data_IF_344070166843
#
_entry.id   IF_344070166843
#
_cell.length_a   1.000
_cell.length_b   1.000
_cell.length_c   1.000
_cell.angle_alpha   90.00
_cell.angle_beta   90.00
_cell.angle_gamma   90.00
#
_symmetry.space_group_name_H-M   'P 1'
#
loop_
_entity.id
_entity.type
_entity.pdbx_description
1 polymer ?
#
# COMPACT_ATOMS: atom_id res chain seq x y z
N UNK A 1 -28.46 -17.64 3.38
CA UNK A 1 -28.09 -16.51 4.75
C UNK A 1 -27.22 -16.03 4.17
N UNK A 2 -26.87 -14.78 4.08
CA UNK A 2 -25.54 -13.96 3.45
C UNK A 2 -24.63 -13.99 4.38
N UNK A 3 -23.14 -14.86 3.96
CA UNK A 3 -22.17 -14.75 4.93
C UNK A 3 -21.26 -13.29 5.05
N UNK A 4 -22.00 -12.25 4.29
CA UNK A 4 -21.33 -10.54 4.81
C UNK A 4 -22.57 -10.07 5.29
N UNK A 5 -21.94 -8.58 5.96
CA UNK A 5 -23.48 -7.56 6.22
C UNK A 5 -23.63 -6.74 5.16
N UNK A 6 -24.98 -6.10 4.79
CA UNK A 6 -25.09 -5.48 4.04
C UNK A 6 -24.73 -4.23 3.85
N UNK A 7 -24.56 -3.83 5.53
CA UNK A 7 -24.45 -2.40 5.64
C UNK A 7 -25.29 -1.26 5.32
N UNK A 8 -26.66 -1.29 4.99
CA UNK A 8 -27.46 -0.90 3.70
C UNK A 8 -27.07 -0.08 2.37
N UNK A 9 -26.00 -0.39 2.10
CA UNK A 9 -25.57 -0.29 0.53
C UNK A 9 -25.87 -1.24 -0.42
N UNK A 10 -25.58 -0.70 -1.78
CA UNK A 10 -25.64 -1.91 -2.59
C UNK A 10 -24.29 -2.48 -2.93
N UNK A 11 -24.55 -3.33 -3.78
CA UNK A 11 -23.05 -4.59 -3.80
C UNK A 11 -21.82 -3.48 -3.83
N UNK A 12 -22.01 -2.56 -5.61
CA UNK A 12 -20.69 -2.00 -5.81
C UNK A 12 -20.51 -0.29 -4.59
N UNK A 13 -21.71 0.02 -4.15
CA UNK A 13 -20.84 0.91 -2.85
C UNK A 13 -20.28 0.14 -1.90
N UNK A 14 -20.70 -0.78 -1.38
CA UNK A 14 -20.18 -1.48 0.36
C UNK A 14 -18.86 -1.87 -0.64
N UNK A 15 -19.03 -2.53 -1.96
CA UNK A 15 -17.97 -3.02 -2.45
C UNK A 15 -16.44 -1.68 -2.26
N UNK A 16 -16.75 -0.64 -2.60
CA UNK A 16 -16.33 0.59 -2.99
C UNK A 16 -15.93 1.01 -1.39
N UNK A 17 -16.75 1.54 -0.33
CA UNK A 17 -16.55 1.59 0.46
C UNK A 17 -15.52 0.38 1.61
N UNK A 18 -15.45 -0.67 1.75
CA UNK A 18 -14.91 -1.32 2.48
C UNK A 18 -13.54 -1.63 1.93
N UNK A 19 -13.20 -1.43 0.23
CA UNK A 19 -12.06 -1.39 -0.41
C UNK A 19 -11.14 -0.12 0.17
N UNK A 20 -11.89 0.52 -0.15
CA UNK A 20 -11.22 2.11 0.68
C UNK A 20 -10.83 2.33 2.54
N UNK A 21 -11.34 1.23 3.02
CA UNK A 21 -11.53 1.39 4.72
C UNK A 21 -10.41 0.62 4.89
N UNK A 22 -9.81 -1.03 4.00
CA UNK A 22 -9.23 -1.73 3.91
C UNK A 22 -7.67 -1.01 3.95
N UNK A 23 -7.77 -0.15 2.78
CA UNK A 23 -6.90 0.54 2.37
C UNK A 23 -6.19 1.69 3.56
N UNK A 24 -6.56 2.13 3.41
CA UNK A 24 -6.69 3.38 5.04
C UNK A 24 -6.10 2.35 6.28
N UNK A 25 -6.91 1.33 6.86
CA UNK A 25 -6.30 0.24 7.64
C UNK A 25 -5.07 -0.02 7.50
N UNK A 26 -4.43 -0.45 6.43
CA UNK A 26 -3.80 -1.00 6.01
C UNK A 26 -2.11 -0.04 5.63
N UNK A 27 -2.87 1.02 5.35
CA UNK A 27 -1.32 2.16 5.04
C UNK A 27 -1.32 2.88 6.42
N UNK A 28 -2.30 3.53 7.00
CA UNK A 28 -2.18 4.32 8.93
C UNK A 28 -2.14 3.16 9.86
N UNK A 29 -2.64 1.97 9.71
CA UNK A 29 -2.27 0.92 10.69
C UNK A 29 -3.11 1.08 11.84
N UNK A 30 -4.48 2.33 11.70
CA UNK A 30 -5.74 2.09 12.68
C UNK A 30 -6.12 2.96 11.92
N UNK A 31 -8.37 2.55 12.23
CA UNK A 31 -8.86 3.50 12.29
C UNK A 31 -9.97 3.20 12.68
N UNK A 32 -10.82 4.95 12.96
CA UNK A 32 -12.14 4.74 13.61
C UNK A 32 -13.03 4.17 12.68
N UNK A 33 -14.03 3.38 13.01
CA UNK A 33 -15.52 3.26 12.45
C UNK A 33 -16.06 2.62 13.38
N UNK A 34 -17.31 2.44 12.43
CA UNK A 34 -18.37 1.83 13.20
C UNK A 34 -18.21 0.61 13.42
N UNK A 35 -19.17 -0.42 14.85
CA UNK A 35 -18.27 -1.94 14.81
C UNK A 35 -18.93 -2.84 13.92
N UNK A 36 -19.99 -2.56 12.71
CA UNK A 36 -20.57 -3.31 12.05
C UNK A 36 -19.14 -3.16 10.83
N UNK A 37 -18.92 -1.92 11.10
CA UNK A 37 -17.66 -1.67 9.49
C UNK A 37 -16.47 -2.51 9.69
N UNK A 38 -16.06 -2.61 11.35
CA UNK A 38 -15.03 -2.84 11.38
C UNK A 38 -14.63 -4.25 11.50
N UNK A 39 -16.09 -5.13 11.79
CA UNK A 39 -15.98 -6.40 11.69
C UNK A 39 -15.90 -7.05 9.92
N UNK A 40 -16.26 -6.22 9.05
CA UNK A 40 -16.18 -6.77 7.87
C UNK A 40 -15.24 -6.35 7.28
N UNK A 41 -14.21 -5.36 7.57
CA UNK A 41 -13.03 -4.76 7.25
C UNK A 41 -11.77 -5.94 7.83
N UNK A 42 -11.69 -6.31 9.28
CA UNK A 42 -10.96 -7.25 9.44
C UNK A 42 -11.11 -8.57 9.02
N UNK A 43 -12.40 -8.96 8.54
CA UNK A 43 -12.21 -10.45 7.83
C UNK A 43 -11.59 -10.06 6.11
N UNK A 44 -11.36 -8.85 5.40
CA UNK A 44 -10.86 -8.72 4.35
C UNK A 44 -9.30 -8.82 4.93
N UNK A 45 -8.70 -7.82 5.55
CA UNK A 45 -7.52 -7.59 5.98
C UNK A 45 -6.98 -8.68 6.50
N UNK A 46 -7.30 -9.72 7.56
CA UNK A 46 -7.10 -10.64 7.78
C UNK A 46 -6.27 -11.39 6.16
N UNK A 47 -7.45 -11.56 5.60
CA UNK A 47 -7.18 -12.46 3.94
C UNK A 47 -5.89 -11.96 3.38
N UNK A 48 -5.74 -10.73 3.51
CA UNK A 48 -4.80 -10.23 2.35
C UNK A 48 -3.28 -9.95 3.31
N UNK A 49 -3.50 -10.29 4.72
CA UNK A 49 -2.20 -10.22 5.56
C UNK A 49 -1.78 -11.59 5.28
N UNK A 50 -2.69 -12.97 5.77
CA UNK A 50 -2.21 -13.78 5.34
C UNK A 50 -1.52 -14.03 4.24
N UNK A 51 -2.44 -13.60 2.76
CA UNK A 51 -1.60 -13.77 0.98
C UNK A 51 -0.34 -13.37 1.29
N UNK A 52 -0.33 -12.24 2.06
CA UNK A 52 1.10 -11.14 2.03
C UNK A 52 2.34 -11.73 2.84
N UNK A 53 1.70 -12.73 4.10
CA UNK A 53 2.76 -13.82 4.97
C UNK A 53 3.22 -14.78 3.52
N UNK A 54 2.28 -15.28 3.11
CA UNK A 54 2.77 -16.75 2.36
C UNK A 54 3.40 -16.53 1.11
N UNK A 55 3.40 -15.02 0.59
CA UNK A 55 4.45 -14.75 -1.07
C UNK A 55 5.65 -13.77 -0.65
N UNK A 56 6.04 -13.54 0.54
CA UNK A 56 6.96 -12.61 0.73
C UNK A 56 8.23 -12.58 0.22
N UNK A 57 8.56 -13.72 0.28
CA UNK A 57 9.62 -14.35 -0.44
C UNK A 57 9.65 -14.91 -1.68
N UNK A 58 8.73 -14.58 -1.92
CA UNK A 58 8.26 -15.52 -3.33
C UNK A 58 9.17 -14.85 -4.85
N UNK A 59 9.64 -14.34 -5.03
CA UNK A 59 10.60 -13.27 -5.70
C UNK A 59 12.16 -13.36 -6.29
N UNK A 60 12.12 -13.23 -7.30
CA UNK A 60 14.04 -13.42 -7.89
C UNK A 60 13.99 -11.97 -7.81
N UNK A 61 15.94 -11.57 -7.37
CA UNK A 61 16.41 -10.68 -7.52
C UNK A 61 17.16 -10.78 -8.83
N UNK A 62 16.75 -9.68 -10.00
CA UNK A 62 17.17 -9.17 -11.22
C UNK A 62 18.24 -8.04 -10.84
N UNK A 63 19.12 -7.86 -11.83
CA UNK A 63 20.00 -6.95 -11.88
C UNK A 63 19.85 -6.28 -12.98
N UNK A 64 19.06 -5.30 -13.00
CA UNK A 64 18.65 -4.59 -14.43
C UNK A 64 20.36 -2.75 -14.84
N UNK A 65 20.71 -2.85 -15.74
CA UNK A 65 21.32 -1.81 -15.94
C UNK A 65 20.64 -0.74 -16.20
N UNK A 66 20.48 0.51 -15.37
CA UNK A 66 19.86 1.70 -15.99
C UNK A 66 20.65 2.55 -16.46
N UNK A 67 20.60 3.39 -17.83
CA UNK A 67 21.40 4.80 -17.49
C UNK A 67 20.74 6.31 -16.69
N UNK A 68 21.57 6.45 -15.86
CA UNK A 68 20.95 7.95 -14.96
C UNK A 68 21.62 8.84 -15.55
N UNK A 69 21.27 9.50 -15.41
CA UNK A 69 22.80 11.21 -16.10
C UNK A 69 23.58 11.54 -14.71
N UNK A 70 24.51 11.71 -14.99
CA UNK A 70 25.87 11.67 -14.33
C UNK A 70 25.22 13.29 -13.66
N UNK A 71 25.21 13.70 -12.20
CA UNK A 71 24.94 14.93 -11.03
C UNK A 71 26.24 15.32 -11.31
N UNK A 72 26.37 16.38 -10.60
CA UNK A 72 27.19 17.23 -10.09
C UNK A 72 27.41 17.30 -8.81
N UNK A 73 28.08 18.04 -7.72
CA UNK A 73 28.14 18.04 -6.49
C UNK A 73 26.72 19.26 -6.30
N UNK A 74 25.96 20.15 -7.02
CA UNK A 74 24.97 20.70 -6.98
C UNK A 74 23.85 20.08 -7.14
N UNK A 75 23.67 18.90 -7.93
CA UNK A 75 22.56 17.89 -8.25
C UNK A 75 22.14 18.48 -9.76
N UNK A 76 23.10 19.21 -10.19
CA UNK A 76 22.88 19.48 -12.13
C UNK A 76 23.31 18.29 -13.06
N UNK A 77 22.88 18.24 -13.81
CA UNK A 77 22.98 17.24 -14.81
C UNK A 77 24.41 17.69 -15.42
N UNK A 78 25.48 16.98 -15.44
CA UNK A 78 26.60 16.74 -16.17
C UNK A 78 26.82 16.76 -17.55
N UNK A 79 26.60 17.85 -17.95
CA UNK A 79 26.70 18.25 -19.56
C UNK A 79 28.41 18.17 -20.15
N UNK A 80 28.46 17.39 -21.08
CA UNK A 80 29.73 17.67 -22.03
C UNK A 80 29.00 18.00 -23.85
N UNK A 81 30.12 18.72 -23.96
CA UNK A 81 30.27 19.35 -25.06
C UNK A 81 30.90 18.33 -26.63
N UNK A 82 29.73 17.60 -27.30
CA UNK A 82 30.06 16.45 -28.26
C UNK A 82 29.60 17.52 -29.39
N UNK A 83 30.47 17.52 -30.57
CA UNK A 83 29.65 17.98 -31.78
C UNK A 83 29.46 19.40 -32.15
N UNK A 84 29.89 20.34 -30.98
CA UNK A 84 29.24 22.02 -30.64
C UNK A 84 27.70 21.79 -29.78
N UNK A 85 27.45 20.26 -29.64
CA UNK A 85 26.22 20.54 -28.65
C UNK A 85 26.67 19.97 -27.49
N UNK A 86 25.66 20.51 -26.43
CA UNK A 86 25.76 20.45 -25.19
C UNK A 86 24.91 18.92 -24.54
N UNK A 87 25.23 17.75 -24.28
CA UNK A 87 24.86 15.96 -24.60
C UNK A 87 25.39 16.01 -23.08
N UNK A 88 23.99 15.59 -22.35
CA UNK A 88 23.75 15.51 -20.85
C UNK A 88 24.78 13.87 -20.79
N UNK A 89 25.19 13.57 -19.99
CA UNK A 89 26.41 12.27 -19.54
C UNK A 89 25.48 11.34 -19.02
N UNK A 90 25.59 10.10 -19.54
CA UNK A 90 25.02 9.09 -18.67
C UNK A 90 25.87 8.22 -17.79
N UNK A 91 25.67 7.49 -16.61
CA UNK A 91 26.19 6.61 -15.94
C UNK A 91 25.80 5.22 -16.18
N UNK A 92 25.85 4.10 -16.32
CA UNK A 92 25.42 2.81 -16.45
C UNK A 92 25.17 2.42 -14.76
N UNK A 93 24.59 2.24 -14.32
CA UNK A 93 24.22 2.06 -12.75
C UNK A 93 23.93 0.64 -12.59
N UNK A 94 24.15 -0.41 -12.24
CA UNK A 94 23.39 -1.83 -11.98
C UNK A 94 22.09 -1.63 -10.23
N UNK A 95 21.35 -1.60 -10.80
CA UNK A 95 20.04 -1.72 -10.08
C UNK A 95 19.20 -3.24 -9.55
N UNK A 96 19.29 -3.78 -8.42
CA UNK A 96 18.69 -4.85 -7.92
C UNK A 96 17.32 -4.66 -7.78
N UNK A 97 16.84 -5.56 -8.64
CA UNK A 97 15.13 -5.34 -8.71
C UNK A 97 14.33 -6.51 -8.10
N UNK A 98 13.25 -6.51 -7.37
CA UNK A 98 12.96 -7.75 -7.12
C UNK A 98 11.72 -7.80 -7.88
N UNK A 99 11.42 -8.73 -8.64
CA UNK A 99 10.36 -9.44 -10.09
C UNK A 99 10.12 -10.71 -9.45
N UNK A 100 8.44 -9.73 -8.82
CA UNK A 100 7.44 -11.21 -8.24
C UNK A 100 7.68 -12.69 -9.39
N UNK A 101 7.84 -13.69 -8.44
CA UNK A 101 7.24 -15.28 -8.77
C UNK A 101 5.59 -15.24 -9.35
N UNK A 102 5.68 -16.18 -10.48
CA UNK A 102 4.04 -16.19 -10.64
C UNK A 102 2.96 -15.98 -9.19
N UNK A 103 2.90 -16.63 -8.73
CA UNK A 103 2.26 -16.72 -7.14
C UNK A 103 2.12 -15.65 -6.42
N UNK A 104 3.54 -14.90 -6.50
CA UNK A 104 3.14 -13.79 -5.78
C UNK A 104 2.67 -12.65 -6.42
N UNK A 105 3.07 -12.53 -7.63
CA UNK A 105 2.40 -11.49 -8.78
C UNK A 105 0.84 -11.96 -8.62
N UNK A 106 0.28 -13.05 -8.68
CA UNK A 106 -0.86 -13.66 -8.84
C UNK A 106 -1.65 -12.61 -7.36
N UNK A 107 -0.93 -13.08 -6.57
CA UNK A 107 -1.35 -12.25 -4.67
C UNK A 107 -0.96 -11.13 -5.43
N UNK A 108 -0.37 -10.42 -5.50
CA UNK A 108 0.04 -9.23 -5.89
C UNK A 108 -1.80 -8.49 -6.64
N UNK A 109 -1.84 -9.16 -7.70
CA UNK A 109 -3.08 -8.46 -8.58
C UNK A 109 -4.31 -8.81 -7.57
N UNK A 110 -4.83 -9.83 -6.62
CA UNK A 110 -5.46 -10.01 -6.08
C UNK A 110 -5.38 -8.53 -5.29
N UNK A 111 -4.41 -8.09 -4.13
CA UNK A 111 -4.62 -6.79 -3.46
C UNK A 111 -4.79 -5.24 -4.33
N UNK A 112 -4.65 -5.61 -5.69
CA UNK A 112 -4.73 -4.41 -5.93
C UNK A 112 -6.21 -4.25 -6.68
N UNK A 113 -6.64 -5.65 -6.66
CA UNK A 113 -8.61 -5.85 -6.71
C UNK A 113 -8.95 -5.34 -5.58
N UNK A 114 -8.23 -4.79 -4.21
CA UNK A 114 -8.93 -4.79 -2.90
C UNK A 114 -8.37 -3.12 -3.16
N UNK A 115 -7.13 -2.76 -3.52
CA UNK A 115 -6.68 -1.57 -2.35
C UNK A 115 -7.21 -0.05 -3.75
N UNK A 116 -7.20 0.59 -3.10
CA UNK A 116 -7.74 2.25 -3.87
C UNK A 116 -5.92 2.70 -3.91
N UNK A 117 -5.97 3.77 -4.81
CA UNK A 117 -4.64 4.12 -4.99
C UNK A 117 -4.15 5.33 -4.09
N UNK A 118 -3.47 5.30 -3.45
CA UNK A 118 -2.85 6.50 -2.63
C UNK A 118 -1.65 7.00 -2.84
N UNK A 119 -1.88 8.44 -2.70
CA UNK A 119 -0.66 9.48 -3.03
C UNK A 119 -0.18 9.91 -1.96
N UNK A 120 1.20 10.43 -1.74
CA UNK A 120 1.53 11.50 -0.38
C UNK A 120 1.76 12.43 -1.34
N UNK A 121 1.86 13.75 -0.66
CA UNK A 121 1.63 14.81 -0.73
C UNK A 121 2.69 15.51 -0.19
N UNK A 122 3.92 16.15 -0.48
CA UNK A 122 4.90 16.88 0.55
C UNK A 122 4.13 17.65 1.39
N UNK A 123 4.70 17.75 2.78
CA UNK A 123 3.74 18.72 4.21
C UNK A 123 4.29 20.01 3.60
N UNK A 124 5.00 20.04 3.17
CA UNK A 124 5.92 21.62 2.95
C UNK A 124 4.52 23.15 2.09
N UNK A 125 3.23 22.17 2.38
CA UNK A 125 2.25 23.28 1.80
C UNK A 125 2.52 23.75 -0.04
N UNK A 126 3.47 23.11 -0.48
CA UNK A 126 3.76 23.40 -1.72
C UNK A 126 3.04 21.86 -2.30
N UNK A 127 2.05 22.38 -3.07
CA UNK A 127 1.33 21.19 -4.26
C UNK A 127 1.88 20.92 -5.49
N UNK A 128 3.10 20.54 -5.46
CA UNK A 128 3.88 20.36 -6.67
C UNK A 128 3.57 19.09 -7.34
N UNK A 129 3.30 19.08 -8.53
CA UNK A 129 2.45 17.90 -8.54
C UNK A 129 3.99 16.82 -9.29
N UNK A 130 5.09 17.63 -9.56
CA UNK A 130 6.23 16.49 -9.76
C UNK A 130 7.22 16.32 -8.35
N UNK A 131 6.25 16.40 -7.42
CA UNK A 131 6.67 15.80 -5.76
C UNK A 131 6.06 14.73 -5.38
N UNK A 132 4.75 14.52 -5.82
CA UNK A 132 3.53 13.86 -5.16
C UNK A 132 4.48 12.23 -5.42
N UNK A 133 4.21 11.37 -4.61
CA UNK A 133 4.36 9.91 -4.59
C UNK A 133 3.26 8.96 -4.55
N UNK A 134 3.49 8.56 -5.52
CA UNK A 134 2.32 6.98 -5.66
C UNK A 134 3.00 6.11 -4.89
N UNK A 135 2.14 5.53 -3.68
CA UNK A 135 2.06 4.63 -2.78
C UNK A 135 2.27 2.47 -3.48
N UNK A 136 2.96 2.03 -3.51
CA UNK A 136 2.81 0.74 -3.84
C UNK A 136 2.54 0.23 -2.71
N UNK A 137 1.11 0.07 -2.22
CA UNK A 137 0.84 -0.87 -0.99
C UNK A 137 0.91 -2.11 -1.24
N UNK A 138 0.63 -2.93 -2.07
CA UNK A 138 1.05 -4.50 -2.45
C UNK A 138 2.86 -4.38 -1.99
N UNK A 139 3.74 -3.71 -1.93
CA UNK A 139 4.86 -3.42 -1.85
C UNK A 139 5.18 -4.15 -0.39
N UNK A 140 4.48 -2.33 0.21
CA UNK A 140 3.79 -2.39 1.73
C UNK A 140 4.11 -3.50 2.46
N UNK A 141 3.16 -4.25 2.08
CA UNK A 141 2.34 -5.37 2.63
C UNK A 141 3.09 -6.43 2.54
N UNK A 142 4.14 -6.80 1.98
CA UNK A 142 5.36 -7.90 1.61
C UNK A 142 6.69 -7.21 1.81
N UNK A 143 6.87 -6.26 1.66
CA UNK A 143 8.53 -5.99 2.33
C UNK A 143 8.39 -5.43 4.11
N UNK A 144 7.13 -4.71 4.44
CA UNK A 144 7.23 -4.26 5.99
C UNK A 144 5.82 -5.18 6.67
N UNK A 145 4.86 -5.16 5.89
CA UNK A 145 3.78 -5.84 7.04
C UNK A 145 3.56 -7.35 7.62
N UNK A 146 4.28 -8.28 6.26
CA UNK A 146 4.32 -9.55 6.19
C UNK A 146 5.37 -10.00 7.11
N UNK A 147 6.65 -9.20 7.11
CA UNK A 147 7.61 -9.73 8.43
C UNK A 147 7.29 -9.68 9.80
N UNK A 148 6.38 -8.58 10.13
CA UNK A 148 5.81 -8.16 11.63
C UNK A 148 5.05 -9.51 11.54
N UNK A 149 4.37 -10.14 10.98
CA UNK A 149 3.53 -11.45 11.07
C UNK A 149 3.60 -12.33 11.12
N UNK A 150 5.11 -12.70 10.90
CA UNK A 150 5.22 -14.35 10.63
C UNK A 150 5.07 -15.34 11.42
N UNK A 151 5.54 -14.63 12.90
CA UNK A 151 5.32 -15.54 13.66
C UNK A 151 3.72 -15.60 14.15
N UNK A 152 3.06 -14.62 13.64
CA UNK A 152 1.43 -14.62 14.22
C UNK A 152 0.42 -16.19 13.38
N UNK A 153 0.11 -16.90 13.49
CA UNK A 153 -1.29 -17.61 13.28
C UNK A 153 -2.38 -17.04 13.16
N UNK A 154 -2.76 -15.91 12.72
CA UNK A 154 -3.82 -15.52 12.70
C UNK A 154 -4.12 -14.28 13.85
N UNK A 155 -5.46 -13.48 13.62
CA UNK A 155 -5.45 -12.39 14.46
C UNK A 155 -4.40 -10.93 14.21
N UNK A 156 -4.58 -10.99 13.16
CA UNK A 156 -3.55 -9.71 12.96
C UNK A 156 -3.98 -8.23 13.33
N UNK A 157 -5.15 -8.13 13.29
CA UNK A 157 -5.84 -6.99 13.61
C UNK A 157 -6.95 -6.94 14.96
N UNK A 158 -7.06 -6.16 15.80
CA UNK A 158 -7.50 -5.87 17.39
C UNK A 158 -8.90 -4.85 16.76
N UNK A 159 -10.14 -4.82 17.70
CA UNK A 159 -11.34 -4.49 17.23
C UNK A 159 -11.37 -3.68 18.76
N UNK A 160 -10.67 -2.47 19.19
CA UNK A 160 -11.62 -1.77 20.44
C UNK A 160 -12.98 -1.09 19.92
N UNK A 161 -13.92 -1.16 21.19
CA UNK A 161 -15.10 -0.89 21.28
C UNK A 161 -15.17 0.88 21.54
N UNK A 162 -15.03 1.49 21.15
CA UNK A 162 -15.44 3.26 21.59
C UNK A 162 -16.63 3.37 21.99
N UNK A 163 -17.40 3.01 21.98
CA UNK A 163 -18.82 3.62 22.12
C UNK A 163 -19.71 4.10 21.42
N UNK A 164 -20.75 4.33 22.11
CA UNK A 164 -22.00 5.28 21.03
C UNK A 164 -21.54 6.91 20.52
N UNK A 165 -21.12 6.87 19.15
CA UNK A 165 -20.95 8.11 18.67
C UNK A 165 -22.26 9.59 18.97
N UNK A 166 -21.67 10.64 19.01
CA UNK A 166 -22.65 11.89 19.72
C UNK A 166 -22.85 12.65 17.67
N UNK A 167 -24.56 12.43 18.08
CA UNK A 167 -25.24 12.60 16.66
C UNK A 167 -26.13 11.46 16.46
N UNK A 168 -25.73 10.52 16.27
CA UNK A 168 -27.00 9.25 15.77
C UNK A 168 -27.09 7.68 16.58
N UNK A 169 -26.08 8.21 17.89
CA UNK A 169 -25.78 6.87 18.57
C UNK A 169 -25.11 5.61 17.73
N UNK A 170 -24.63 5.52 16.81
CA UNK A 170 -24.40 4.14 16.52
C UNK A 170 -22.75 4.24 17.18
N UNK A 171 -22.95 2.73 17.37
CA UNK A 171 -21.67 2.08 18.00
C UNK A 171 -20.13 2.28 16.97
N UNK A 172 -19.27 2.88 17.30
CA UNK A 172 -18.19 2.56 17.31
C UNK A 172 -16.71 2.21 17.51
N UNK A 173 -15.91 1.48 17.19
CA UNK A 173 -15.12 0.77 17.54
C UNK A 173 -13.45 1.34 16.99
N UNK A 174 -12.38 1.29 17.38
CA UNK A 174 -10.90 1.70 16.54
C UNK A 174 -10.71 0.00 16.70
N UNK A 175 -10.17 0.11 14.82
CA UNK A 175 -9.68 -1.12 14.22
C UNK A 175 -8.14 -1.26 14.00
N UNK A 176 -7.23 -1.96 14.54
CA UNK A 176 -5.96 -1.73 14.94
C UNK A 176 -4.93 -2.92 14.16
N UNK A 177 -4.35 -2.50 13.44
CA UNK A 177 -2.89 -3.94 13.24
C UNK A 177 -2.16 -4.07 14.62
N UNK A 178 -1.61 -5.11 14.82
CA UNK A 178 -1.48 -5.84 16.45
C UNK A 178 -0.13 -5.88 16.55
#
# INVERSE_FOLDING_TARGET
MAEYRKLGRTSSQRKALLRNQVTNLLYHGSITTTTTKAKEIRRIAEKLITLAIQEKDNYETVEVTVKVPRKDKNGNRVKEEKDGKKVTVYDEVTKTIKKDKPSRLAARRKMLAVFTPITEVPADGVKKRSLSKKVDLPAKMFDEIAPKYESRKGGYTRIVKVGPRKGDGAEVAIIELV
#
